data_IF_930265150494
#
_entry.id   IF_930265150494
#
_cell.length_a   1.000
_cell.length_b   1.000
_cell.length_c   1.000
_cell.angle_alpha   90.00
_cell.angle_beta   90.00
_cell.angle_gamma   90.00
#
_symmetry.space_group_name_H-M   'P 1'
#
loop_
_entity.id
_entity.type
_entity.pdbx_description
1 polymer ?
#
# COMPACT_ATOMS: atom_id res chain seq x y z
N UNK A 1 0.65 21.68 6.48
CA UNK A 1 1.10 19.90 7.34
C UNK A 1 2.55 20.43 7.36
N UNK A 2 3.17 20.28 8.19
CA UNK A 2 4.68 19.35 8.63
C UNK A 2 4.84 18.18 8.80
N UNK A 3 5.55 17.32 8.54
CA UNK A 3 6.07 16.10 8.66
C UNK A 3 7.63 15.93 9.72
N UNK A 4 7.55 15.43 10.54
CA UNK A 4 8.31 14.89 11.78
C UNK A 4 8.77 13.78 11.65
N UNK A 5 10.07 13.24 11.38
CA UNK A 5 10.50 11.99 11.57
C UNK A 5 10.20 10.87 12.71
N UNK A 6 10.18 9.83 12.71
CA UNK A 6 9.66 8.92 13.67
C UNK A 6 10.51 8.79 14.31
N UNK A 7 12.11 8.79 13.58
CA UNK A 7 13.62 8.87 14.56
C UNK A 7 13.96 9.93 15.95
N UNK A 8 12.73 10.74 15.46
CA UNK A 8 12.91 12.19 16.12
C UNK A 8 13.88 12.85 15.86
N UNK A 9 15.55 12.83 15.02
CA UNK A 9 16.45 13.22 15.45
C UNK A 9 16.57 14.35 13.66
N UNK A 10 15.93 14.51 12.66
CA UNK A 10 15.76 14.73 11.74
C UNK A 10 14.85 15.81 12.05
N UNK A 11 14.84 17.13 11.00
CA UNK A 11 14.37 18.26 11.22
C UNK A 11 12.49 17.82 10.57
N UNK A 12 12.05 18.86 11.04
CA UNK A 12 10.49 18.73 10.19
C UNK A 12 10.72 19.27 8.76
N UNK A 13 9.69 18.72 8.45
CA UNK A 13 10.06 18.90 6.15
C UNK A 13 8.50 18.99 6.15
N UNK A 14 8.43 19.82 4.98
CA UNK A 14 6.89 19.83 4.05
C UNK A 14 6.44 18.74 3.58
N UNK A 15 5.69 18.26 3.01
CA UNK A 15 5.13 17.24 1.91
C UNK A 15 5.82 17.03 0.70
N UNK A 16 6.27 17.93 0.03
CA UNK A 16 6.99 17.75 -1.34
C UNK A 16 8.51 17.49 -0.95
N UNK A 17 9.43 17.47 0.12
CA UNK A 17 10.27 17.33 0.69
C UNK A 17 10.32 15.53 1.26
N UNK A 18 9.52 15.49 2.36
CA UNK A 18 8.82 14.36 2.80
C UNK A 18 8.66 13.01 1.69
N UNK A 19 8.22 13.71 0.28
CA UNK A 19 7.88 13.00 -0.80
C UNK A 19 8.87 12.33 -1.46
N UNK A 20 9.79 13.38 -1.65
CA UNK A 20 11.06 13.16 -2.69
C UNK A 20 11.92 12.75 -1.93
N UNK A 21 12.41 12.84 -0.41
CA UNK A 21 13.27 12.08 0.51
C UNK A 21 12.93 10.69 0.28
N UNK A 22 11.52 10.24 0.60
CA UNK A 22 11.00 8.87 1.40
C UNK A 22 11.11 8.75 2.38
N UNK A 23 12.35 8.92 3.14
CA UNK A 23 12.72 8.59 4.65
C UNK A 23 13.36 9.35 5.08
N UNK A 24 13.29 9.94 6.23
CA UNK A 24 14.42 11.04 6.65
C UNK A 24 15.63 10.74 6.93
N UNK A 25 16.84 11.66 7.12
CA UNK A 25 17.76 11.54 7.33
C UNK A 25 18.68 10.74 8.16
N UNK A 26 17.57 10.67 9.41
CA UNK A 26 17.81 9.62 10.66
C UNK A 26 17.45 7.99 10.49
N UNK A 27 17.03 7.78 9.32
CA UNK A 27 16.17 6.60 9.00
C UNK A 27 15.16 6.49 9.37
N UNK A 28 14.09 7.32 10.39
CA UNK A 28 12.85 7.39 10.69
C UNK A 28 12.20 7.36 9.87
N UNK A 29 10.97 7.20 9.71
CA UNK A 29 9.59 7.47 8.78
C UNK A 29 8.97 8.41 8.75
N UNK A 30 8.56 9.19 7.98
CA UNK A 30 7.85 10.74 7.98
C UNK A 30 6.36 10.03 8.62
N UNK A 31 6.07 11.77 9.49
CA UNK A 31 4.97 11.42 10.12
C UNK A 31 4.50 12.87 10.08
N UNK A 32 2.97 12.73 9.81
CA UNK A 32 2.36 14.19 9.70
C UNK A 32 2.17 14.77 11.21
N UNK A 33 3.03 16.06 11.51
CA UNK A 33 2.46 16.60 13.21
C UNK A 33 1.74 17.01 13.43
N UNK A 34 0.19 16.80 13.15
CA UNK A 34 -1.30 16.79 13.55
C UNK A 34 -1.87 15.67 12.22
N UNK A 35 -2.72 14.90 12.83
CA UNK A 35 -3.55 14.26 11.76
C UNK A 35 -4.91 15.10 11.88
N UNK A 36 -5.05 15.37 10.86
CA UNK A 36 -5.99 16.18 10.42
C UNK A 36 -7.45 15.61 10.95
N UNK A 37 -8.56 16.07 11.30
CA UNK A 37 -9.73 16.00 11.70
C UNK A 37 -10.94 16.56 11.10
N UNK A 38 -11.22 15.68 10.42
CA UNK A 38 -12.43 16.16 9.75
C UNK A 38 -13.80 16.06 10.69
N UNK A 39 -14.92 17.67 10.32
CA UNK A 39 -16.07 17.87 11.37
C UNK A 39 -16.98 16.77 10.97
N UNK A 40 -18.16 16.49 11.95
CA UNK A 40 -19.10 15.96 11.43
C UNK A 40 -19.79 16.24 9.86
N UNK A 41 -19.87 17.41 9.80
CA UNK A 41 -20.63 18.20 8.70
C UNK A 41 -19.85 17.94 7.30
N UNK A 42 -18.31 17.44 7.42
CA UNK A 42 -17.91 17.24 6.45
C UNK A 42 -17.56 15.98 6.24
N UNK A 43 -17.81 14.87 7.15
CA UNK A 43 -18.40 13.18 6.81
C UNK A 43 -19.85 12.95 6.34
N UNK A 44 -20.59 14.05 6.79
CA UNK A 44 -22.27 14.19 6.33
C UNK A 44 -21.47 14.32 4.80
N UNK A 45 -20.94 15.35 4.43
CA UNK A 45 -21.16 15.64 2.96
C UNK A 45 -20.20 14.60 2.11
N UNK A 46 -19.02 13.79 2.71
CA UNK A 46 -18.26 12.85 2.04
C UNK A 46 -19.40 11.78 1.30
N UNK A 47 -20.57 11.36 1.97
CA UNK A 47 -21.59 10.66 1.97
C UNK A 47 -22.02 10.43 0.21
N UNK A 48 -22.10 11.84 -0.04
CA UNK A 48 -22.08 12.11 -1.80
C UNK A 48 -21.30 12.42 -2.87
N UNK A 49 -20.03 13.04 -1.95
CA UNK A 49 -19.16 12.96 -3.14
C UNK A 49 -18.76 12.21 -3.80
N UNK A 50 -18.29 12.46 -5.38
CA UNK A 50 -17.59 11.64 -6.24
C UNK A 50 -16.24 11.15 -5.45
N UNK A 51 -15.61 10.16 -6.36
CA UNK A 51 -14.11 9.91 -6.00
C UNK A 51 -13.39 11.18 -5.62
N UNK A 52 -12.86 11.57 -6.61
CA UNK A 52 -12.17 12.58 -7.34
C UNK A 52 -12.25 13.80 -6.32
N UNK A 53 -13.65 14.51 -6.26
CA UNK A 53 -13.97 15.24 -5.00
C UNK A 53 -13.66 14.64 -3.74
N UNK A 54 -13.77 13.46 -3.04
CA UNK A 54 -13.35 12.89 -1.84
C UNK A 54 -12.37 12.47 -1.85
N UNK A 55 -11.59 12.58 -2.86
CA UNK A 55 -10.24 11.62 -2.71
C UNK A 55 -9.17 13.31 -2.68
N UNK A 56 -9.78 14.21 -3.31
CA UNK A 56 -8.70 15.75 -3.07
C UNK A 56 -9.46 15.86 -1.40
N UNK A 57 -10.79 15.95 -1.11
CA UNK A 57 -11.02 16.78 0.35
C UNK A 57 -9.95 15.63 1.51
N UNK A 58 -9.89 14.62 1.58
CA UNK A 58 -9.26 13.73 2.47
C UNK A 58 -7.43 13.88 1.94
N UNK A 59 -6.88 14.15 1.12
CA UNK A 59 -5.39 14.85 0.92
C UNK A 59 -5.17 15.56 0.86
N UNK A 60 -5.94 16.70 0.17
CA UNK A 60 -5.75 18.39 0.52
C UNK A 60 -4.99 18.49 1.87
N UNK A 61 -5.52 18.46 3.24
CA UNK A 61 -4.75 18.77 4.63
C UNK A 61 -3.27 18.07 4.71
N UNK A 62 -3.01 17.07 3.89
CA UNK A 62 -1.97 15.97 4.36
C UNK A 62 -0.97 16.82 3.72
N UNK A 63 -1.10 17.48 2.04
CA UNK A 63 -0.38 17.85 1.26
C UNK A 63 0.16 19.26 1.66
N UNK A 64 -0.78 20.12 2.43
CA UNK A 64 -0.53 21.49 2.96
C UNK A 64 -0.01 22.30 1.98
N UNK A 65 -0.39 22.52 0.91
CA UNK A 65 -0.50 23.80 0.04
C UNK A 65 0.56 23.35 -0.30
N UNK A 66 1.36 22.35 -0.64
CA UNK A 66 2.74 22.05 -1.62
C UNK A 66 2.65 21.31 -2.96
N UNK A 67 1.24 21.63 -3.39
CA UNK A 67 0.52 21.37 -4.47
C UNK A 67 -0.63 22.24 -4.94
N UNK A 68 -1.04 23.35 -5.75
CA UNK A 68 -2.39 24.10 -5.65
C UNK A 68 -3.14 23.18 -6.14
N UNK A 69 -4.55 23.93 -5.23
CA UNK A 69 -5.58 22.97 -5.12
C UNK A 69 -5.88 22.52 -6.71
N UNK A 70 -6.03 22.82 -7.68
CA UNK A 70 -6.52 22.49 -8.99
C UNK A 70 -5.40 21.16 -9.50
N UNK A 71 -4.02 21.46 -9.20
CA UNK A 71 -3.18 19.95 -9.82
C UNK A 71 -3.35 18.73 -8.73
N UNK A 72 -4.03 19.39 -7.61
CA UNK A 72 -4.20 18.38 -6.68
C UNK A 72 -5.51 17.63 -7.36
N UNK A 73 -7.05 18.36 -7.39
CA UNK A 73 -7.65 17.56 -8.21
C UNK A 73 -7.19 16.58 -9.24
N UNK A 74 -6.79 17.23 -10.06
CA UNK A 74 -6.25 16.41 -11.21
C UNK A 74 -5.66 15.44 -11.00
N UNK A 75 -4.42 15.37 -10.05
CA UNK A 75 -3.69 14.34 -9.37
C UNK A 75 -4.66 13.01 -8.66
N UNK A 76 -5.71 13.57 -7.90
CA UNK A 76 -6.51 12.80 -7.58
C UNK A 76 -7.83 12.17 -7.93
N UNK A 77 -8.36 12.50 -9.61
CA UNK A 77 -8.49 12.48 -10.61
C UNK A 77 -8.11 10.66 -11.05
N UNK A 78 -7.30 11.52 -11.73
CA UNK A 78 -5.95 10.43 -12.18
C UNK A 78 -5.81 9.39 -11.28
N UNK A 79 -5.60 9.69 -10.14
CA UNK A 79 -4.69 8.53 -9.16
C UNK A 79 -5.93 7.35 -8.86
N UNK A 80 -7.27 7.59 -9.27
CA UNK A 80 -8.31 6.96 -8.81
C UNK A 80 -9.22 6.82 -9.86
N UNK A 81 -9.12 6.18 -10.92
CA UNK A 81 -10.07 6.46 -12.32
C UNK A 81 -10.72 5.22 -12.30
N UNK A 82 -10.77 4.50 -11.46
CA UNK A 82 -11.28 2.44 -11.40
C UNK A 82 -11.88 2.65 -10.13
N UNK A 83 -12.48 1.02 -10.05
CA UNK A 83 -13.53 1.32 -8.93
C UNK A 83 -12.51 0.41 -8.11
N UNK A 84 -13.77 0.37 -6.68
CA UNK A 84 -12.94 -0.41 -5.07
C UNK A 84 -14.86 -0.52 -4.60
N UNK A 85 -15.60 -1.42 -5.21
CA UNK A 85 -16.49 -2.25 -5.25
C UNK A 85 -16.31 -3.17 -4.03
N UNK A 86 -17.21 -2.40 -2.90
CA UNK A 86 -17.80 -3.49 -1.68
C UNK A 86 -18.72 -4.73 -2.07
N UNK A 87 -18.24 -5.96 -2.27
CA UNK A 87 -18.78 -7.25 -3.28
C UNK A 87 -19.42 -8.04 -1.63
N UNK A 88 -20.30 -7.88 -1.00
CA UNK A 88 -21.10 -9.22 -0.12
C UNK A 88 -20.55 -10.71 -0.93
N UNK A 89 -20.06 -11.37 0.03
CA UNK A 89 -19.51 -12.75 -0.05
C UNK A 89 -20.56 -13.37 0.78
N UNK A 90 -20.99 -13.27 1.98
CA UNK A 90 -22.04 -14.24 2.95
C UNK A 90 -22.64 -12.90 3.50
N UNK A 91 -23.65 -13.32 4.55
CA UNK A 91 -24.98 -12.53 5.04
C UNK A 91 -23.72 -11.17 5.91
N UNK A 92 -22.48 -11.88 6.35
CA UNK A 92 -21.63 -11.12 7.42
C UNK A 92 -20.51 -10.76 7.28
N UNK A 93 -20.10 -11.30 5.60
CA UNK A 93 -18.55 -11.08 5.07
C UNK A 93 -18.51 -10.41 3.88
N UNK A 94 -17.87 -9.35 3.56
CA UNK A 94 -18.12 -8.77 2.17
C UNK A 94 -16.50 -8.41 2.48
N UNK A 95 -16.20 -8.31 0.86
CA UNK A 95 -15.11 -8.18 -0.29
C UNK A 95 -14.91 -6.37 -0.47
N UNK A 96 -13.75 -5.88 -0.26
CA UNK A 96 -13.69 -4.58 -0.50
C UNK A 96 -12.56 -4.98 -2.17
N UNK A 97 -12.98 -4.77 -3.24
CA UNK A 97 -11.81 -5.19 -3.78
C UNK A 97 -11.19 -3.79 -4.44
N UNK A 98 -9.57 -4.05 -4.12
CA UNK A 98 -8.82 -3.48 -4.66
C UNK A 98 -7.85 -3.51 -5.51
N UNK A 99 -8.37 -4.50 -6.47
CA UNK A 99 -7.40 -5.30 -7.62
C UNK A 99 -8.07 -4.01 -9.36
N UNK A 100 -9.43 -3.45 -9.31
CA UNK A 100 -9.61 -3.14 -10.10
C UNK A 100 -9.20 -1.79 -10.69
N UNK A 101 -7.90 -1.88 -10.53
CA UNK A 101 -6.55 -0.82 -11.25
C UNK A 101 -5.82 -1.23 -12.47
N UNK A 102 -5.01 -0.72 -13.07
CA UNK A 102 -4.11 -0.79 -14.34
C UNK A 102 -3.01 -2.29 -13.88
N UNK A 103 -2.59 -2.47 -12.35
CA UNK A 103 -1.95 -3.54 -12.25
C UNK A 103 -2.87 -4.58 -11.53
N UNK A 104 -4.01 -4.58 -11.22
CA UNK A 104 -4.09 -5.68 -10.59
C UNK A 104 -4.43 -5.80 -8.93
N UNK A 105 -3.73 -5.06 -8.51
CA UNK A 105 -3.44 -5.08 -7.30
C UNK A 105 -3.97 -3.30 -6.54
N UNK A 106 -4.24 -3.26 -5.32
CA UNK A 106 -3.91 -2.26 -4.49
C UNK A 106 -3.36 -1.07 -4.23
N UNK A 107 -1.64 -1.53 -4.76
CA UNK A 107 -0.63 -0.55 -4.97
C UNK A 107 -0.75 0.19 -5.88
N UNK A 108 -1.58 0.24 -6.61
CA UNK A 108 -2.02 1.32 -7.89
C UNK A 108 -2.40 2.38 -7.75
N UNK A 109 -2.99 2.50 -6.38
CA UNK A 109 -3.61 4.45 -5.78
C UNK A 109 -2.18 4.92 -5.37
N UNK A 110 -1.29 4.13 -4.60
CA UNK A 110 -0.19 5.03 -3.94
C UNK A 110 0.67 4.86 -4.61
N UNK A 111 0.69 4.54 -5.91
CA UNK A 111 1.84 4.44 -6.72
C UNK A 111 1.81 5.81 -7.83
N UNK A 112 0.15 5.32 -8.12
CA UNK A 112 -0.06 6.76 -8.86
C UNK A 112 -0.16 8.02 -8.52
N UNK A 113 -0.38 8.32 -7.49
CA UNK A 113 -0.56 9.21 -6.42
C UNK A 113 1.28 9.84 -6.16
N UNK A 114 1.77 8.68 -5.65
CA UNK A 114 3.59 9.42 -5.74
C UNK A 114 4.09 10.21 -7.09
N UNK A 115 3.66 8.72 -7.67
CA UNK A 115 4.16 9.57 -9.78
C UNK A 115 3.50 10.75 -9.86
N UNK A 116 2.84 11.16 -9.42
CA UNK A 116 1.96 12.92 -9.98
C UNK A 116 2.32 13.53 -9.19
N UNK A 117 2.77 13.22 -7.94
CA UNK A 117 2.92 14.49 -6.93
C UNK A 117 4.56 14.62 -7.40
N UNK A 118 5.53 13.43 -7.94
CA UNK A 118 6.82 13.39 -8.07
C UNK A 118 6.96 14.19 -9.28
N UNK A 119 5.87 14.09 -10.33
CA UNK A 119 5.94 14.75 -11.88
C UNK A 119 5.90 15.95 -11.65
N UNK A 120 5.03 16.42 -10.52
CA UNK A 120 4.16 18.16 -10.53
C UNK A 120 5.48 18.90 -9.64
N UNK A 121 6.45 18.41 -9.10
CA UNK A 121 7.64 19.10 -8.26
C UNK A 121 8.55 19.10 -9.14
N UNK A 122 8.97 18.04 -9.98
CA UNK A 122 9.67 17.99 -11.19
C UNK A 122 9.63 19.14 -11.90
N UNK A 123 8.31 19.39 -12.76
CA UNK A 123 8.18 20.43 -13.70
C UNK A 123 7.85 21.61 -12.57
N UNK A 124 7.39 21.68 -11.45
CA UNK A 124 7.81 23.42 -10.77
C UNK A 124 9.58 23.93 -11.51
N UNK A 125 10.38 22.78 -10.49
CA UNK A 125 11.82 22.67 -10.63
C UNK A 125 12.43 23.33 -11.80
N UNK A 126 11.95 23.12 -12.54
CA UNK A 126 12.39 23.16 -14.32
C UNK A 126 12.10 24.41 -14.44
N UNK A 127 10.97 25.10 -14.12
CA UNK A 127 10.23 25.95 -14.21
C UNK A 127 10.54 27.35 -13.33
N UNK A 128 11.35 27.22 -12.28
CA UNK A 128 12.37 27.96 -11.56
C UNK A 128 13.14 28.04 -11.73
N UNK A 129 13.77 26.78 -12.31
CA UNK A 129 15.31 27.29 -13.11
C UNK A 129 15.29 27.82 -14.42
N UNK A 130 14.02 28.23 -15.01
CA UNK A 130 14.46 28.63 -16.08
C UNK A 130 13.98 30.11 -15.74
N UNK A 131 13.49 30.94 -14.70
CA UNK A 131 13.30 31.65 -14.18
C UNK A 131 14.34 32.65 -14.22
N UNK A 132 15.34 31.38 -13.59
CA UNK A 132 16.35 31.96 -12.63
C UNK A 132 17.72 32.40 -13.57
N UNK A 133 17.64 31.52 -14.51
CA UNK A 133 18.23 31.80 -15.91
C UNK A 133 18.46 32.82 -16.43
N UNK A 134 18.76 33.67 -15.31
CA UNK A 134 20.07 35.23 -15.48
C UNK A 134 21.14 34.87 -16.53
N UNK A 135 21.48 35.10 -17.43
CA UNK A 135 23.16 35.05 -18.05
C UNK A 135 24.20 35.43 -16.69
N UNK A 136 23.88 35.65 -15.73
CA UNK A 136 25.43 35.69 -14.69
C UNK A 136 25.42 35.41 -13.68
N UNK A 137 24.02 34.04 -12.89
CA UNK A 137 24.49 33.40 -12.21
C UNK A 137 24.85 32.09 -11.85
N UNK A 138 26.05 31.70 -11.73
CA UNK A 138 26.32 30.44 -11.57
C UNK A 138 25.73 29.13 -10.26
N UNK A 139 24.03 29.64 -10.33
CA UNK A 139 23.21 28.81 -9.02
C UNK A 139 23.32 27.34 -9.65
N UNK A 140 24.05 26.27 -9.46
CA UNK A 140 24.31 24.91 -9.91
C UNK A 140 22.77 24.45 -8.93
N UNK A 141 21.79 24.91 -9.77
CA UNK A 141 20.52 23.79 -9.26
C UNK A 141 20.77 22.29 -10.00
N UNK A 142 21.18 21.21 -8.98
CA UNK A 142 21.46 20.06 -9.66
C UNK A 142 20.02 19.57 -10.72
N UNK A 143 19.92 19.82 -11.98
CA UNK A 143 19.23 19.18 -12.83
C UNK A 143 18.80 18.16 -12.87
N UNK A 144 19.50 17.11 -12.03
CA UNK A 144 19.71 15.60 -11.90
C UNK A 144 17.96 15.42 -11.88
N UNK A 145 17.45 14.16 -12.56
CA UNK A 145 16.34 13.51 -12.19
C UNK A 145 16.00 12.61 -11.29
N UNK A 146 15.15 12.95 -10.86
CA UNK A 146 14.66 11.80 -9.34
C UNK A 146 14.90 10.18 -10.01
N UNK A 147 15.49 9.67 -9.25
CA UNK A 147 16.00 8.14 -9.32
C UNK A 147 15.01 7.48 -8.37
N UNK A 148 14.01 6.77 -8.82
CA UNK A 148 13.56 5.30 -7.84
C UNK A 148 13.33 4.04 -7.92
N UNK A 149 14.65 3.99 -6.73
CA UNK A 149 14.76 2.81 -6.31
C UNK A 149 13.47 1.92 -5.71
N UNK A 150 13.45 0.35 -6.09
CA UNK A 150 12.20 -0.36 -6.15
C UNK A 150 12.69 -1.57 -6.03
N UNK A 151 12.76 -2.52 -4.45
CA UNK A 151 13.09 -3.78 -4.56
C UNK A 151 11.28 -4.34 -4.73
N UNK A 152 11.01 -5.75 -5.00
CA UNK A 152 9.87 -6.17 -5.36
C UNK A 152 9.64 -7.53 -5.65
N UNK A 153 8.74 -8.27 -4.96
CA UNK A 153 8.22 -9.23 -4.98
C UNK A 153 7.11 -9.83 -5.97
N UNK A 154 7.24 -8.97 -6.73
CA UNK A 154 5.96 -8.52 -7.79
C UNK A 154 5.01 -7.27 -7.96
N UNK A 155 4.13 -6.97 -6.63
CA UNK A 155 2.86 -6.12 -6.95
C UNK A 155 3.40 -4.76 -7.02
N UNK A 156 4.17 -4.76 -6.16
CA UNK A 156 4.95 -3.27 -5.99
C UNK A 156 5.58 -2.66 -6.58
N UNK A 157 6.14 -3.78 -7.89
CA UNK A 157 7.11 -3.57 -8.75
C UNK A 157 6.22 -2.76 -10.18
N UNK A 158 4.91 -3.99 -10.17
CA UNK A 158 4.00 -3.72 -11.28
C UNK A 158 3.54 -2.24 -11.41
N UNK A 159 3.25 -2.03 -9.94
CA UNK A 159 2.15 -0.78 -9.94
C UNK A 159 3.31 0.61 -9.94
N UNK A 160 4.65 0.41 -9.46
CA UNK A 160 5.66 1.23 -9.60
C UNK A 160 6.09 1.53 -11.16
N UNK A 161 6.19 0.78 -12.15
CA UNK A 161 6.18 0.74 -13.66
C UNK A 161 5.34 1.34 -14.30
N UNK A 162 3.72 1.02 -13.91
CA UNK A 162 2.74 1.48 -14.80
C UNK A 162 2.75 2.61 -13.95
N UNK A 163 2.38 2.80 -12.71
CA UNK A 163 2.27 4.59 -12.28
C UNK A 163 3.22 5.82 -12.78
N UNK A 164 4.50 5.11 -12.96
CA UNK A 164 5.61 6.14 -13.24
C UNK A 164 6.07 6.28 -14.43
N UNK A 165 5.19 5.33 -15.61
CA UNK A 165 5.72 5.17 -16.74
C UNK A 165 5.49 6.63 -17.56
N UNK A 166 6.65 7.24 -17.93
CA UNK A 166 6.63 8.44 -18.76
C UNK A 166 6.50 9.49 -18.07
N UNK A 167 6.08 9.41 -16.40
CA UNK A 167 6.61 10.41 -15.82
C UNK A 167 7.96 11.41 -16.28
N UNK A 168 8.06 12.98 -16.49
CA UNK A 168 8.91 13.15 -16.88
C UNK A 168 9.80 14.13 -15.62
N UNK A 169 11.11 13.69 -15.91
CA UNK A 169 12.21 14.13 -14.73
C UNK A 169 12.40 13.13 -13.73
N UNK A 170 11.78 11.78 -13.96
CA UNK A 170 11.77 10.38 -13.27
C UNK A 170 12.13 9.06 -13.96
N UNK A 171 13.51 8.70 -13.30
CA UNK A 171 13.80 7.49 -14.00
C UNK A 171 13.28 6.13 -12.52
N UNK A 172 13.02 5.26 -12.53
CA UNK A 172 12.34 3.97 -11.72
C UNK A 172 13.30 2.33 -12.69
N UNK A 173 14.15 2.10 -11.37
CA UNK A 173 14.71 1.28 -11.39
C UNK A 173 14.23 0.40 -10.57
N UNK A 174 13.67 -1.07 -11.20
CA UNK A 174 13.51 -2.12 -10.53
C UNK A 174 14.00 -3.36 -9.92
N UNK A 175 14.31 -3.90 -8.74
CA UNK A 175 15.02 -4.99 -8.84
C UNK A 175 14.20 -6.03 -8.38
N UNK A 176 13.94 -7.08 -8.70
CA UNK A 176 12.89 -8.34 -8.68
C UNK A 176 14.14 -9.69 -8.92
N UNK A 177 13.69 -10.98 -7.98
CA UNK A 177 14.53 -11.84 -7.86
C UNK A 177 14.45 -12.82 -9.10
N UNK A 178 14.67 -13.58 -9.95
CA UNK A 178 14.75 -14.24 -11.11
C UNK A 178 13.82 -15.48 -10.97
N UNK A 179 13.05 -15.64 -11.51
CA UNK A 179 11.82 -16.65 -11.48
C UNK A 179 10.85 -16.91 -10.22
N UNK A 180 11.07 -15.58 -9.85
CA UNK A 180 10.34 -15.81 -8.15
C UNK A 180 8.82 -15.02 -8.40
N UNK A 181 8.60 -14.28 -9.22
CA UNK A 181 7.91 -13.75 -9.33
C UNK A 181 6.77 -13.88 -10.65
N UNK A 182 4.98 -14.21 -10.63
CA UNK A 182 4.59 -14.76 -11.14
C UNK A 182 4.71 -14.33 -12.68
N UNK A 183 3.97 -14.95 -13.92
CA UNK A 183 4.19 -14.52 -15.24
C UNK A 183 3.73 -13.25 -15.48
N UNK A 184 2.03 -12.91 -15.12
CA UNK A 184 1.55 -11.57 -15.41
C UNK A 184 2.20 -10.72 -14.77
N UNK A 185 2.82 -10.82 -13.47
CA UNK A 185 3.54 -9.92 -12.68
C UNK A 185 4.93 -9.40 -13.26
N UNK A 186 5.81 -10.66 -13.84
CA UNK A 186 7.02 -10.21 -14.51
C UNK A 186 6.40 -9.83 -15.87
N UNK A 187 5.41 -9.59 -16.60
CA UNK A 187 5.68 -9.04 -17.81
C UNK A 187 4.82 -7.35 -17.27
N UNK A 188 4.06 -7.12 -16.45
CA UNK A 188 3.55 -5.94 -15.92
C UNK A 188 5.44 -5.12 -15.40
N UNK A 189 6.30 -5.93 -14.86
CA UNK A 189 7.44 -4.81 -14.30
C UNK A 189 7.86 -4.57 -15.71
N UNK A 190 8.35 -5.71 -16.68
CA UNK A 190 9.66 -5.87 -18.15
C UNK A 190 9.21 -5.16 -19.10
N UNK A 191 7.54 -4.57 -19.43
CA UNK A 191 6.95 -4.47 -20.49
C UNK A 191 6.95 -2.94 -20.90
N UNK A 192 7.60 -2.23 -20.12
CA UNK A 192 6.70 -0.93 -19.77
C UNK A 192 8.10 0.47 -20.80
N UNK A 193 9.12 -0.28 -20.26
CA UNK A 193 10.57 0.53 -21.57
C UNK A 193 10.02 2.37 -20.56
N UNK A 194 10.95 3.17 -21.13
CA UNK A 194 10.96 4.11 -21.86
C UNK A 194 11.87 4.61 -20.09
N UNK A 195 11.27 5.59 -19.33
CA UNK A 195 11.99 5.85 -17.80
C UNK A 195 11.94 4.45 -17.19
N UNK A 196 11.40 3.33 -17.50
CA UNK A 196 11.65 2.45 -16.28
C UNK A 196 12.33 1.39 -16.89
N UNK A 197 13.04 0.92 -16.09
CA UNK A 197 14.54 -0.72 -16.06
C UNK A 197 14.00 -1.61 -15.26
N UNK A 198 14.02 -2.97 -15.57
CA UNK A 198 13.92 -4.06 -14.43
C UNK A 198 15.36 -4.37 -15.14
N UNK A 199 15.76 -4.85 -13.55
CA UNK A 199 17.00 -5.24 -13.19
C UNK A 199 16.57 -6.85 -12.71
N UNK A 200 16.89 -8.16 -13.07
CA UNK A 200 16.36 -9.10 -13.03
C UNK A 200 17.81 -10.14 -11.79
N UNK A 201 17.32 -9.98 -10.69
CA UNK A 201 18.71 -10.91 -10.09
C UNK A 201 19.08 -11.81 -9.62
N UNK A 202 20.10 -12.24 -9.83
CA UNK A 202 20.05 -13.55 -9.74
C UNK A 202 20.40 -13.98 -8.24
N UNK A 203 19.00 -13.94 -7.47
CA UNK A 203 19.00 -14.22 -6.01
C UNK A 203 17.67 -14.35 -5.52
N UNK A 204 17.78 -13.90 -3.93
CA UNK A 204 16.19 -13.79 -3.37
C UNK A 204 15.32 -12.24 -3.78
N UNK A 205 13.96 -12.03 -3.05
CA UNK A 205 13.70 -10.79 -2.49
C UNK A 205 14.52 -10.09 -1.13
N UNK A 206 15.44 -10.82 -0.32
CA UNK A 206 15.90 -9.97 0.39
C UNK A 206 17.14 -9.75 -0.54
N UNK A 207 18.02 -10.24 -1.10
CA UNK A 207 19.07 -10.14 -2.04
C UNK A 207 18.82 -8.55 -2.55
N UNK A 208 17.37 -8.59 -3.24
CA UNK A 208 17.13 -7.31 -3.84
C UNK A 208 16.51 -6.08 -2.62
N UNK A 209 16.14 -6.42 -1.87
CA UNK A 209 16.22 -5.56 -0.62
C UNK A 209 17.49 -4.67 -0.11
N UNK A 210 18.78 -5.87 0.33
CA UNK A 210 19.74 -5.24 0.60
C UNK A 210 20.63 -4.28 -0.46
N UNK A 211 20.33 -5.23 -1.89
CA UNK A 211 20.70 -3.97 -2.41
C UNK A 211 20.70 -2.65 -2.42
N UNK A 212 19.21 -2.97 -2.54
CA UNK A 212 18.46 -1.25 -2.73
C UNK A 212 18.89 -0.36 -1.02
N UNK A 213 19.15 -1.07 0.09
CA UNK A 213 19.05 -0.39 1.03
C UNK A 213 20.64 0.01 1.43
N UNK A 214 21.56 -0.54 0.80
CA UNK A 214 23.25 -0.45 0.28
C UNK A 214 23.27 0.76 -0.21
N UNK A 215 22.37 0.85 -1.96
CA UNK A 215 22.35 2.28 -2.68
C UNK A 215 22.13 3.47 -1.41
N UNK A 216 21.28 2.99 -0.64
CA UNK A 216 20.73 4.27 -0.14
C UNK A 216 21.92 4.93 0.95
N UNK A 217 22.45 4.10 1.31
CA UNK A 217 23.34 4.40 2.22
C UNK A 217 24.72 4.80 1.85
N UNK A 218 24.87 4.68 0.26
CA UNK A 218 26.22 4.82 -0.76
C UNK A 218 25.98 6.07 -0.90
N UNK A 219 27.41 7.19 0.02
CA UNK A 219 27.20 9.02 -0.32
C UNK A 219 27.25 9.11 -1.77
N UNK A 220 28.29 8.50 -2.52
CA UNK A 220 28.87 8.28 -4.21
C UNK A 220 27.58 8.36 -4.83
N UNK A 221 26.54 7.38 -4.56
CA UNK A 221 25.64 7.52 -4.99
C UNK A 221 24.50 8.25 -4.73
N UNK A 222 24.29 8.96 -3.87
CA UNK A 222 23.49 9.87 -3.37
C UNK A 222 23.67 10.70 -3.39
N UNK A 223 25.23 11.64 -3.99
CA UNK A 223 25.90 12.40 -4.80
C UNK A 223 25.42 12.33 -6.10
N UNK A 224 25.34 11.63 -6.64
CA UNK A 224 25.44 11.53 -8.54
C UNK A 224 23.90 10.90 -8.90
N UNK A 225 23.05 10.51 -7.73
CA UNK A 225 21.72 10.50 -8.22
C UNK A 225 20.44 10.75 -7.05
N UNK A 226 19.02 11.42 -7.49
CA UNK A 226 18.64 12.23 -5.96
C UNK A 226 17.75 10.28 -6.30
N UNK A 227 18.36 9.44 -5.23
CA UNK A 227 17.67 8.55 -4.99
C UNK A 227 16.59 8.50 -4.07
N UNK A 228 15.09 7.83 -4.24
CA UNK A 228 13.98 7.82 -3.67
C UNK A 228 13.31 6.73 -3.53
N UNK A 229 12.82 5.89 -2.62
CA UNK A 229 12.05 5.17 -2.42
C UNK A 229 10.54 4.92 -2.77
N UNK A 230 10.11 4.21 -3.34
CA UNK A 230 8.81 4.32 -3.91
C UNK A 230 7.96 2.71 -2.82
N UNK A 231 8.91 2.56 -2.16
CA UNK A 231 7.92 1.44 -1.24
C UNK A 231 6.57 2.08 -0.11
N UNK A 232 6.28 1.53 0.47
CA UNK A 232 5.30 1.85 1.81
C UNK A 232 5.85 2.44 2.50
N UNK A 233 7.03 2.72 2.99
CA UNK A 233 7.59 3.68 3.70
C UNK A 233 7.51 5.07 3.58
N UNK A 234 7.00 5.45 2.16
CA UNK A 234 7.08 7.18 1.75
C UNK A 234 5.55 7.32 2.09
N UNK A 235 5.69 8.36 2.63
CA UNK A 235 4.03 9.36 2.60
C UNK A 235 3.52 8.89 1.31
N UNK A 236 3.74 9.68 0.24
CA UNK A 236 3.31 9.47 -0.61
C UNK A 236 2.65 8.37 -1.31
N UNK A 237 3.32 7.34 -0.94
CA UNK A 237 2.90 5.70 -0.89
C UNK A 237 1.41 5.50 0.07
N UNK A 238 2.13 5.75 1.15
CA UNK A 238 1.16 5.41 2.34
C UNK A 238 0.09 6.25 2.18
N UNK A 239 0.24 7.42 2.55
CA UNK A 239 -1.07 8.29 2.95
C UNK A 239 -2.76 8.48 1.94
N UNK A 240 -2.55 8.17 0.55
CA UNK A 240 -3.50 7.90 -0.46
C UNK A 240 -4.17 6.95 0.05
N UNK A 241 -4.12 5.42 0.09
CA UNK A 241 -4.72 4.21 0.51
C UNK A 241 -5.20 4.19 1.74
N UNK A 242 -5.59 5.52 2.55
CA UNK A 242 -6.86 5.87 3.47
C UNK A 242 -8.34 5.86 2.39
N UNK A 243 -7.91 6.35 0.98
CA UNK A 243 -9.06 6.50 0.49
C UNK A 243 -10.04 5.28 0.29
N UNK A 244 -9.60 4.18 0.21
CA UNK A 244 -10.31 2.79 -0.03
C UNK A 244 -11.15 2.68 1.00
N UNK A 245 -10.85 3.22 2.23
CA UNK A 245 -12.03 3.06 3.79
C UNK A 245 -12.82 4.06 3.48
N UNK A 246 -12.33 5.08 3.25
CA UNK A 246 -13.54 6.21 2.43
C UNK A 246 -14.56 5.90 1.37
N UNK A 247 -14.17 5.06 0.59
CA UNK A 247 -14.99 4.94 -0.82
C UNK A 247 -15.43 3.18 0.06
N UNK A 248 -15.15 2.86 1.09
CA UNK A 248 -15.77 1.87 1.27
C UNK A 248 -16.68 2.09 2.13
N UNK A 249 -16.67 2.72 3.40
CA UNK A 249 -17.68 3.24 3.93
C UNK A 249 -18.53 4.15 3.47
N UNK A 250 -18.34 4.81 2.17
CA UNK A 250 -19.68 5.49 1.10
C UNK A 250 -20.67 4.63 1.14
N UNK A 251 -20.02 3.49 0.43
CA UNK A 251 -20.74 2.29 0.07
C UNK A 251 -21.39 1.68 1.17
N UNK A 252 -21.00 1.40 2.22
CA UNK A 252 -21.75 0.75 3.41
C UNK A 252 -22.35 1.55 3.70
N UNK A 253 -22.53 2.91 4.10
CA UNK A 253 -23.72 3.60 4.42
C UNK A 253 -24.45 3.55 3.49
N UNK A 254 -24.41 3.90 2.58
CA UNK A 254 -25.62 3.86 1.17
C UNK A 254 -26.23 2.42 1.00
N UNK A 255 -25.71 1.22 1.89
CA UNK A 255 -26.35 0.41 1.50
C UNK A 255 -26.98 -0.52 3.34
N UNK A 256 -26.52 0.05 4.39
CA UNK A 256 -26.78 -0.57 5.69
C UNK A 256 -27.19 0.73 6.30
N UNK A 257 -27.21 2.18 6.05
CA UNK A 257 -28.47 3.09 6.45
C UNK A 257 -29.86 2.73 6.63
N UNK A 258 -30.12 2.84 7.69
CA UNK A 258 -31.50 2.63 8.26
C UNK A 258 -32.61 3.90 8.16
N UNK A 259 -33.75 4.05 8.26
CA UNK A 259 -34.46 5.01 7.98
C UNK A 259 -34.64 6.33 9.23
N UNK A 260 -33.71 6.03 10.16
CA UNK A 260 -33.20 6.87 11.02
C UNK A 260 -32.01 7.26 10.84
N UNK A 261 -31.52 7.08 9.45
CA UNK A 261 -30.06 7.11 9.53
C UNK A 261 -29.08 6.58 10.73
N UNK A 262 -29.28 5.22 11.32
CA UNK A 262 -28.18 4.66 11.86
C UNK A 262 -28.07 3.86 10.76
N UNK A 263 -26.01 3.03 11.27
CA UNK A 263 -25.59 2.31 10.33
C UNK A 263 -24.81 1.61 10.96
N UNK A 264 -24.45 -0.03 11.16
CA UNK A 264 -23.81 -0.30 12.05
C UNK A 264 -22.70 -0.22 11.44
N UNK A 265 -21.43 0.04 12.54
CA UNK A 265 -19.78 0.33 12.68
C UNK A 265 -19.52 -1.08 11.75
N UNK A 266 -18.62 -0.66 10.65
CA UNK A 266 -18.02 -1.23 9.47
C UNK A 266 -16.42 -1.68 10.37
N UNK A 267 -16.44 -3.02 10.45
CA UNK A 267 -15.13 -3.82 11.20
C UNK A 267 -14.27 -4.34 10.05
N UNK A 268 -13.25 -4.36 9.68
CA UNK A 268 -12.45 -4.33 8.76
C UNK A 268 -11.46 -4.90 8.76
N UNK A 269 -11.07 -6.01 8.18
CA UNK A 269 -9.85 -7.06 8.17
C UNK A 269 -9.34 -6.93 7.28
N UNK A 270 -7.83 -6.94 7.21
CA UNK A 270 -6.90 -6.30 6.43
C UNK A 270 -5.72 -7.26 6.30
N UNK A 271 -5.35 -7.83 5.16
CA UNK A 271 -3.81 -8.41 5.06
C UNK A 271 -3.07 -7.76 5.49
N UNK A 272 -2.18 -8.45 6.18
CA UNK A 272 -1.32 -7.58 6.57
C UNK A 272 0.18 -7.83 6.62
N UNK A 273 1.24 -7.78 5.64
CA UNK A 273 2.73 -7.89 6.11
C UNK A 273 3.45 -6.19 6.71
N UNK A 274 3.74 -5.13 5.86
CA UNK A 274 4.31 -4.10 6.06
C UNK A 274 3.39 -3.26 7.01
N UNK A 275 2.27 -3.77 7.02
CA UNK A 275 1.39 -2.76 8.17
C UNK A 275 0.81 -1.67 7.61
N UNK A 276 1.34 -1.27 5.74
CA UNK A 276 0.78 0.03 5.59
C UNK A 276 -0.40 0.53 5.35
N UNK A 277 -1.46 -0.71 4.26
CA UNK A 277 -2.54 -0.63 4.56
C UNK A 277 -3.86 -0.24 5.60
N UNK A 278 -3.17 -1.41 6.82
CA UNK A 278 -4.15 -0.92 7.92
C UNK A 278 -3.95 -0.17 8.50
N UNK A 279 -2.50 0.32 8.78
CA UNK A 279 -2.29 1.81 8.98
C UNK A 279 -3.30 3.08 8.52
N UNK A 280 -2.93 2.93 6.86
CA UNK A 280 -3.66 3.74 6.50
C UNK A 280 -5.33 3.91 7.03
N UNK A 281 -6.26 2.64 7.57
CA UNK A 281 -7.40 2.88 7.69
C UNK A 281 -7.52 3.54 8.94
N UNK A 282 -6.39 3.27 10.24
CA UNK A 282 -6.55 3.43 11.70
C UNK A 282 -6.17 5.00 11.35
N UNK A 283 -5.35 5.45 10.61
CA UNK A 283 -5.15 7.36 10.10
C UNK A 283 -6.46 7.48 9.23
N UNK A 284 -7.10 6.79 8.84
CA UNK A 284 -8.63 7.90 8.47
C UNK A 284 -9.59 7.73 9.76
N UNK A 285 -9.96 6.96 10.17
CA UNK A 285 -10.48 6.48 11.76
C UNK A 285 -10.44 7.69 12.41
N UNK A 286 -8.45 7.66 12.97
CA UNK A 286 -7.79 8.50 13.72
C UNK A 286 -8.57 10.06 13.18
N UNK A 287 -8.82 10.64 12.31
CA UNK A 287 -8.84 11.55 11.30
C UNK A 287 -10.76 11.98 11.16
N UNK A 288 -11.55 11.07 11.55
CA UNK A 288 -12.87 10.85 12.27
C UNK A 288 -13.96 10.35 11.49
N UNK A 289 -13.07 9.60 10.20
CA UNK A 289 -14.15 8.28 10.01
C UNK A 289 -14.89 7.45 10.45
N UNK A 290 -16.17 7.09 10.63
CA UNK A 290 -16.68 6.53 11.65
C UNK A 290 -16.56 4.48 11.20
N UNK A 291 -15.52 4.38 11.46
CA UNK A 291 -14.66 2.73 11.27
C UNK A 291 -15.21 1.88 12.84
N UNK A 292 -15.51 1.00 12.79
CA UNK A 292 -15.82 -0.06 13.50
C UNK A 292 -14.34 -0.43 14.26
N UNK A 293 -13.88 -2.08 14.51
CA UNK A 293 -12.95 -2.67 14.85
C UNK A 293 -11.68 -2.90 13.69
N UNK A 294 -10.64 -3.17 14.06
CA UNK A 294 -9.37 -3.25 12.55
C UNK A 294 -9.05 -4.61 13.28
N UNK A 295 -8.90 -5.63 12.15
CA UNK A 295 -8.33 -6.73 12.53
C UNK A 295 -7.16 -6.96 11.45
N UNK A 296 -5.95 -7.46 12.26
CA UNK A 296 -4.78 -7.68 11.31
C UNK A 296 -4.87 -8.96 10.77
N UNK A 297 -4.61 -9.39 9.39
CA UNK A 297 -4.83 -10.73 9.24
C UNK A 297 -3.34 -11.05 8.77
N UNK A 298 -2.47 -11.98 9.72
CA UNK A 298 -0.89 -11.80 9.10
C UNK A 298 -1.00 -13.59 8.77
N UNK A 299 -0.12 -14.07 7.89
CA UNK A 299 0.14 -15.02 7.36
C UNK A 299 1.12 -15.69 8.14
N UNK A 300 2.15 -16.52 8.22
CA UNK A 300 3.26 -17.22 9.19
C UNK A 300 4.24 -16.11 9.68
N UNK A 301 4.29 -15.28 9.25
CA UNK A 301 5.08 -13.93 9.42
C UNK A 301 4.01 -12.76 10.18
N UNK A 302 4.32 -13.37 11.49
CA UNK A 302 3.31 -13.13 12.40
C UNK A 302 3.63 -11.93 13.71
N UNK A 303 4.61 -11.08 13.46
CA UNK A 303 5.28 -10.36 14.48
C UNK A 303 4.41 -9.33 15.28
N UNK A 304 3.66 -8.79 14.85
CA UNK A 304 2.24 -8.35 15.18
C UNK A 304 1.17 -9.52 15.90
N UNK A 305 1.34 -10.28 15.36
CA UNK A 305 -0.14 -11.06 16.38
C UNK A 305 0.61 -11.67 17.41
N UNK A 306 2.24 -12.37 17.89
CA UNK A 306 2.58 -12.28 18.90
C UNK A 306 2.93 -11.32 20.05
N UNK A 307 3.28 -10.16 19.06
CA UNK A 307 3.03 -8.61 19.72
C UNK A 307 2.07 -8.24 20.98
N UNK A 308 0.90 -8.47 20.41
CA UNK A 308 -0.60 -8.74 20.37
C UNK A 308 -0.52 -9.26 22.01
N UNK A 309 -0.18 -10.31 21.73
CA UNK A 309 0.01 -11.66 22.53
C UNK A 309 0.84 -11.65 23.83
N UNK A 310 1.96 -11.33 23.86
CA UNK A 310 2.86 -10.81 24.70
C UNK A 310 3.33 -10.03 25.60
N UNK A 311 3.48 -8.57 24.68
CA UNK A 311 4.00 -7.20 24.51
C UNK A 311 5.44 -7.23 24.24
N UNK A 312 6.01 -8.68 23.38
CA UNK A 312 7.40 -8.43 23.44
C UNK A 312 7.35 -7.96 21.95
N UNK A 313 8.07 -7.34 21.25
CA UNK A 313 8.15 -6.98 19.95
C UNK A 313 9.41 -7.74 19.02
N UNK A 314 9.13 -9.15 18.96
CA UNK A 314 10.57 -9.89 18.45
C UNK A 314 10.69 -10.03 16.83
N UNK A 315 11.14 -9.53 16.23
CA UNK A 315 11.37 -9.25 14.74
C UNK A 315 11.93 -11.01 14.18
N UNK A 316 11.40 -11.75 13.02
CA UNK A 316 12.75 -13.10 12.43
C UNK A 316 12.65 -12.40 11.00
N UNK A 317 13.51 -13.46 10.44
CA UNK A 317 13.48 -13.48 9.16
C UNK A 317 12.64 -14.26 8.55
N UNK A 318 12.18 -13.64 7.26
CA UNK A 318 10.97 -13.49 7.03
C UNK A 318 10.09 -15.35 6.25
N UNK A 319 9.42 -15.76 6.44
CA UNK A 319 9.60 -17.19 5.86
C UNK A 319 7.99 -17.08 4.82
N UNK A 320 8.94 -17.98 3.43
CA UNK A 320 7.93 -18.19 2.60
C UNK A 320 6.84 -19.09 2.72
N UNK A 321 6.05 -17.92 1.96
CA UNK A 321 4.51 -18.46 2.24
C UNK A 321 3.90 -18.37 0.82
N UNK A 322 2.66 -18.94 0.17
CA UNK A 322 1.35 -18.66 -0.92
C UNK A 322 1.22 -17.28 -0.77
N UNK A 323 1.06 -16.66 0.43
CA UNK A 323 0.36 -15.22 0.24
C UNK A 323 1.74 -14.15 0.71
N UNK A 324 2.73 -14.45 -0.58
CA UNK A 324 4.40 -13.90 -0.70
C UNK A 324 4.08 -12.29 -0.35
N UNK A 325 3.26 -11.57 -0.50
CA UNK A 325 3.41 -10.02 -0.41
C UNK A 325 3.29 -9.51 1.14
N UNK A 326 2.90 -10.49 1.57
CA UNK A 326 3.14 -10.53 3.30
C UNK A 326 4.37 -11.46 3.84
N UNK A 327 5.21 -11.96 3.22
CA UNK A 327 6.43 -12.18 3.95
C UNK A 327 7.21 -11.17 4.33
N UNK A 328 6.85 -10.50 5.68
CA UNK A 328 7.58 -9.72 6.56
C UNK A 328 7.91 -10.02 7.74
N UNK A 329 9.11 -10.49 8.05
CA UNK A 329 9.55 -10.36 9.59
C UNK A 329 9.99 -9.21 10.34
N UNK A 330 9.64 -8.05 10.09
CA UNK A 330 9.91 -6.72 10.66
C UNK A 330 8.76 -5.55 10.02
N UNK A 331 7.39 -5.81 10.12
CA UNK A 331 6.79 -4.45 9.86
C UNK A 331 7.24 -3.20 9.91
N UNK A 332 7.13 -2.68 8.40
CA UNK A 332 8.65 -1.22 8.32
C UNK A 332 6.74 0.29 9.04
N UNK A 333 6.00 -0.56 8.74
CA UNK A 333 4.69 0.78 9.01
C UNK A 333 3.67 0.90 10.26
N UNK A 334 4.49 -0.70 11.06
CA UNK A 334 3.85 -0.84 12.65
C UNK A 334 4.27 0.40 13.75
N UNK A 335 5.48 1.11 13.36
CA UNK A 335 5.96 2.32 14.05
C UNK A 335 5.28 3.24 13.88
N UNK A 336 4.14 3.62 12.83
CA UNK A 336 3.28 4.42 12.32
C UNK A 336 2.02 4.27 12.92
N UNK A 337 1.53 2.75 13.25
CA UNK A 337 0.44 2.46 14.42
C UNK A 337 0.57 2.41 15.55
N UNK A 338 1.73 2.72 16.13
CA UNK A 338 1.84 2.70 17.20
C UNK A 338 2.18 4.18 17.58
N UNK A 339 2.63 5.10 16.66
CA UNK A 339 2.33 6.71 16.86
C UNK A 339 0.72 7.38 16.71
N UNK A 340 -0.05 6.70 16.03
CA UNK A 340 -1.15 6.79 15.44
C UNK A 340 -1.91 6.56 17.12
N UNK A 341 -1.24 5.34 18.06
CA UNK A 341 -2.13 5.41 19.37
C UNK A 341 -0.87 5.45 20.50
N UNK A 342 -0.25 7.09 20.21
CA UNK A 342 0.44 7.75 21.12
C UNK A 342 1.58 7.03 21.90
N UNK A 343 2.03 5.38 21.10
CA UNK A 343 2.57 4.49 21.80
C UNK A 343 2.03 3.41 23.21
N UNK A 344 0.69 3.62 22.96
CA UNK A 344 0.15 3.11 24.36
C UNK A 344 -0.30 1.65 23.68
N UNK A 345 0.16 0.70 24.65
CA UNK A 345 -0.01 -0.89 24.11
C UNK A 345 -1.41 -1.15 24.58
N UNK A 346 -2.31 -0.58 25.69
CA UNK A 346 -3.62 -0.88 26.14
C UNK A 346 -4.45 -0.46 24.92
N UNK A 347 -3.95 1.03 24.28
CA UNK A 347 -4.68 1.95 23.12
C UNK A 347 -4.84 0.62 21.66
N UNK A 348 -3.49 -0.12 21.76
CA UNK A 348 -3.32 -0.97 20.56
C UNK A 348 -4.35 -1.93 20.44
N UNK A 349 -4.34 -3.24 21.64
CA UNK A 349 -5.04 -3.69 21.87
C UNK A 349 -6.80 -3.47 22.18
N UNK A 350 -7.05 -2.49 22.78
CA UNK A 350 -8.35 -1.81 22.34
C UNK A 350 -8.97 -1.48 20.71
N UNK A 351 -7.73 -1.18 20.14
CA UNK A 351 -8.22 -1.04 18.41
C UNK A 351 -7.88 -1.93 17.19
N UNK A 352 -7.13 -3.15 17.59
CA UNK A 352 -6.25 -3.88 17.36
C UNK A 352 -6.58 -5.42 17.13
N UNK A 353 -6.90 -6.25 17.04
CA UNK A 353 -6.83 -7.54 17.12
C UNK A 353 -5.84 -7.97 15.72
N UNK A 354 -5.52 -9.44 16.16
CA UNK A 354 -4.73 -10.05 14.97
C UNK A 354 -4.64 -11.16 15.18
N UNK A 355 -4.51 -12.24 13.82
CA UNK A 355 -4.77 -13.38 13.40
C UNK A 355 -3.71 -14.20 12.66
N UNK A 356 -3.58 -14.99 13.23
CA UNK A 356 -2.17 -15.61 12.15
C UNK A 356 -2.78 -17.34 11.69
N UNK A 357 -2.45 -16.98 9.67
CA UNK A 357 -3.31 -17.74 9.15
C UNK A 357 -1.85 -18.67 8.67
N UNK A 358 -2.45 -19.69 8.27
CA UNK A 358 -0.98 -20.71 7.20
C UNK A 358 -1.78 -20.60 6.37
N UNK A 359 -0.85 -21.35 5.19
CA UNK A 359 -0.88 -21.57 4.15
C UNK A 359 -1.74 -22.79 3.53
N UNK A 360 -1.82 -23.91 4.51
CA UNK A 360 -3.05 -24.96 5.03
C UNK A 360 -4.24 -24.33 4.89
N UNK A 361 -4.28 -24.22 6.23
CA UNK A 361 -5.92 -23.07 6.20
C UNK A 361 -6.21 -22.12 4.82
N UNK A 362 -5.24 -21.35 4.22
CA UNK A 362 -4.89 -20.42 3.34
C UNK A 362 -5.84 -20.94 1.92
N UNK A 363 -5.56 -22.14 1.67
CA UNK A 363 -5.47 -23.06 0.44
C UNK A 363 -6.99 -23.58 0.73
N UNK A 364 -6.88 -23.97 1.75
CA UNK A 364 -8.41 -24.81 2.34
C UNK A 364 -9.48 -23.26 1.82
N UNK A 365 -9.45 -22.40 2.69
CA UNK A 365 -10.19 -21.12 2.70
C UNK A 365 -10.46 -20.75 1.25
N UNK A 366 -9.33 -20.78 0.09
CA UNK A 366 -9.65 -20.18 -1.17
C UNK A 366 -10.84 -21.62 -2.12
N UNK A 367 -10.17 -22.86 -1.81
CA UNK A 367 -10.97 -24.15 -2.38
C UNK A 367 -12.65 -23.73 -1.74
N UNK A 368 -12.97 -23.65 -0.46
CA UNK A 368 -14.12 -23.50 0.46
C UNK A 368 -15.03 -22.13 -0.03
N UNK A 369 -14.39 -21.37 -0.12
CA UNK A 369 -15.55 -20.14 -0.70
C UNK A 369 -15.83 -19.88 -1.92
N UNK A 370 -14.62 -20.42 -2.79
CA UNK A 370 -14.76 -20.86 -4.39
C UNK A 370 -15.90 -21.63 -4.53
N UNK A 371 -16.22 -22.87 -3.73
CA UNK A 371 -17.44 -24.20 -3.98
C UNK A 371 -18.79 -23.59 -3.23
N UNK A 372 -18.59 -22.64 -1.79
CA UNK A 372 -20.25 -22.58 -1.47
C UNK A 372 -20.35 -21.04 -1.46
N UNK A 373 -19.15 -20.18 -1.70
CA UNK A 373 -20.23 -18.69 -2.03
C UNK A 373 -19.46 -18.27 -3.55
N UNK A 374 -19.40 -18.74 -4.58
CA UNK A 374 -18.64 -19.12 -5.60
C UNK A 374 -18.40 -17.38 -6.04
N UNK A 375 -17.04 -17.19 -4.79
CA UNK A 375 -16.37 -15.82 -4.91
C UNK A 375 -14.57 -16.80 -5.04
N UNK A 376 -13.99 -15.86 -5.82
CA UNK A 376 -12.25 -16.83 -5.85
C UNK A 376 -11.66 -15.54 -5.40
N UNK A 377 -11.01 -15.83 -3.88
CA UNK A 377 -9.86 -15.11 -3.35
C UNK A 377 -8.68 -15.35 -4.05
N UNK A 378 -7.73 -14.24 -4.15
CA UNK A 378 -6.03 -14.69 -3.73
C UNK A 378 -5.78 -15.07 -2.58
N UNK A 379 -4.37 -15.78 -2.37
CA UNK A 379 -3.88 -15.84 -1.60
C UNK A 379 -3.91 -15.33 0.11
N UNK A 380 -3.51 -13.94 0.08
CA UNK A 380 -3.42 -12.63 0.56
C UNK A 380 -5.33 -12.57 1.69
N UNK A 381 -6.53 -12.53 -0.19
CA UNK A 381 -7.66 -12.34 0.57
C UNK A 381 -8.05 -13.62 1.16
N UNK A 382 -7.81 -14.45 1.22
CA UNK A 382 -7.90 -15.83 1.81
C UNK A 382 -7.40 -15.53 3.45
N UNK A 383 -6.35 -15.47 3.39
CA UNK A 383 -6.10 -15.38 4.53
C UNK A 383 -6.31 -13.81 5.63
N UNK A 384 -7.08 -12.41 5.21
CA UNK A 384 -8.02 -11.79 5.24
C UNK A 384 -9.22 -12.60 6.06
N UNK A 385 -9.96 -13.37 4.52
CA UNK A 385 -11.54 -14.92 5.09
C UNK A 385 -11.11 -14.90 6.42
N UNK A 386 -10.52 -16.21 6.42
CA UNK A 386 -10.16 -16.54 7.14
C UNK A 386 -9.96 -15.97 8.87
N UNK A 387 -9.51 -14.79 8.81
CA UNK A 387 -9.10 -14.27 10.18
C UNK A 387 -10.61 -13.27 10.64
N UNK A 388 -11.31 -13.34 9.53
CA UNK A 388 -12.91 -12.68 9.79
C UNK A 388 -13.69 -13.75 10.36
N UNK A 389 -13.90 -14.82 9.56
CA UNK A 389 -14.82 -15.92 9.90
C UNK A 389 -14.06 -16.23 11.83
N UNK A 390 -13.08 -16.20 12.36
CA UNK A 390 -11.99 -16.56 13.56
C UNK A 390 -12.62 -15.29 14.49
N UNK A 391 -12.84 -14.16 13.84
CA UNK A 391 -13.35 -12.96 14.79
C UNK A 391 -14.63 -12.77 14.75
N UNK A 392 -15.47 -13.32 14.02
CA UNK A 392 -16.58 -13.30 14.47
C UNK A 392 -17.31 -14.10 14.68
N UNK A 393 -17.01 -15.54 14.73
CA UNK A 393 -17.04 -16.31 16.28
C UNK A 393 -16.36 -15.77 17.27
N UNK A 394 -15.47 -15.08 17.25
CA UNK A 394 -15.32 -14.50 18.86
C UNK A 394 -16.26 -13.56 19.27
N UNK A 395 -16.74 -12.65 18.42
CA UNK A 395 -18.09 -11.99 19.05
C UNK A 395 -18.89 -12.73 19.28
N UNK A 396 -19.28 -13.56 18.80
CA UNK A 396 -20.59 -14.30 19.27
C UNK A 396 -20.61 -14.83 20.72
N UNK A 397 -19.22 -16.12 20.84
CA UNK A 397 -19.33 -16.58 22.26
C UNK A 397 -18.89 -15.23 23.69
N UNK A 398 -18.51 -14.10 22.80
CA UNK A 398 -18.48 -12.76 23.63
C UNK A 398 -19.68 -12.50 23.90
N UNK A 399 -21.14 -12.66 22.99
CA UNK A 399 -22.11 -12.31 23.49
C UNK A 399 -22.86 -12.81 23.96
N UNK A 400 -22.97 -14.31 23.38
CA UNK A 400 -23.38 -14.95 24.75
C UNK A 400 -23.11 -15.21 26.31
N UNK A 401 -22.09 -14.48 26.75
CA UNK A 401 -21.10 -14.69 28.06
C UNK A 401 -21.69 -13.56 28.68
N UNK A 402 -21.97 -12.48 27.81
CA UNK A 402 -22.91 -11.00 28.64
C UNK A 402 -24.01 -10.70 27.91
N UNK A 403 -25.00 -10.41 29.33
CA UNK A 403 -26.29 -9.94 29.50
C UNK A 403 -26.34 -8.66 29.05
N UNK A 404 -25.65 -8.10 27.48
CA UNK A 404 -25.63 -7.15 27.30
C UNK A 404 -26.65 -6.95 26.26
N UNK A 405 -27.78 -6.25 26.81
CA UNK A 405 -28.79 -5.36 26.18
C UNK A 405 -28.33 -4.18 25.04
N UNK A 406 -27.22 -3.93 25.30
CA UNK A 406 -26.35 -2.33 24.60
C UNK A 406 -24.87 -3.00 23.62
N UNK A 407 -24.61 -4.54 23.39
CA UNK A 407 -23.79 -4.27 22.38
C UNK A 407 -23.87 -4.24 20.88
N UNK A 408 -23.72 -2.93 20.83
CA UNK A 408 -23.74 -2.88 19.41
C UNK A 408 -22.34 -2.58 18.03
N UNK A 409 -22.05 -3.95 19.19
CA UNK A 409 -20.91 -4.80 17.72
C UNK A 409 -21.60 -5.47 16.49
N UNK A 410 -21.37 -4.90 15.93
CA UNK A 410 -21.99 -5.10 14.24
C UNK A 410 -21.66 -6.40 14.18
N UNK A 411 -22.33 -8.00 13.37
CA UNK A 411 -21.75 -8.50 12.98
C UNK A 411 -21.66 -8.88 11.33
N UNK A 412 -20.63 -7.74 10.96
CA UNK A 412 -19.84 -7.87 9.84
C UNK A 412 -18.54 -7.82 9.51
N UNK A 413 -18.07 -8.21 8.56
CA UNK A 413 -16.40 -8.30 8.67
C UNK A 413 -16.69 -7.78 6.92
N UNK A 414 -15.39 -6.29 7.04
CA UNK A 414 -15.39 -6.50 5.65
C UNK A 414 -13.79 -6.73 5.69
N UNK A 415 -13.27 -8.01 4.70
CA UNK A 415 -11.93 -8.09 4.14
C UNK A 415 -11.22 -7.40 2.93
N UNK A 416 -10.06 -7.18 3.03
CA UNK A 416 -9.89 -6.53 1.75
C UNK A 416 -8.93 -7.35 0.50
N UNK A 417 -9.74 -7.66 -0.60
CA UNK A 417 -9.28 -7.88 -1.16
C UNK A 417 -7.99 -6.90 -2.28
N UNK A 418 -6.97 -7.98 -2.08
CA UNK A 418 -5.40 -6.56 -2.47
C UNK A 418 -4.66 -6.84 -3.97
N UNK A 419 -5.44 -7.91 -4.22
CA UNK A 419 -4.72 -8.23 -5.81
C UNK A 419 -5.75 -9.22 -6.51
N UNK A 420 -5.68 -8.96 -7.97
CA UNK A 420 -6.81 -9.96 -8.59
C UNK A 420 -5.98 -11.52 -8.30
N UNK A 421 -7.21 -12.57 -8.16
CA UNK A 421 -6.48 -13.85 -8.30
C UNK A 421 -5.87 -14.40 -9.39
N UNK A 422 -5.50 -14.00 -10.60
CA UNK A 422 -4.78 -14.40 -11.67
C UNK A 422 -3.21 -13.95 -11.30
N UNK A 423 -2.68 -13.55 -10.76
CA UNK A 423 -1.39 -12.84 -10.54
C UNK A 423 -0.91 -13.90 -9.43
N UNK A 424 -1.79 -14.98 -8.88
CA UNK A 424 -0.95 -15.96 -8.11
C UNK A 424 -1.64 -17.07 -8.42
N UNK A 425 -1.81 -18.22 -10.14
CA UNK A 425 -2.06 -18.79 -10.54
C UNK A 425 -2.06 -19.86 -10.14
N UNK A 426 -0.82 -20.62 -9.80
CA UNK A 426 -0.26 -21.56 -9.47
C UNK A 426 -1.03 -22.39 -8.17
N UNK A 427 -0.95 -21.27 -6.87
CA UNK A 427 -2.13 -21.24 -6.29
C UNK A 427 -3.68 -21.51 -5.86
N UNK A 428 -4.50 -20.80 -6.40
CA UNK A 428 -5.46 -20.47 -6.78
C UNK A 428 -5.82 -21.28 -7.80
N UNK A 429 -5.63 -21.68 -8.42
CA UNK A 429 -5.78 -22.50 -9.77
C UNK A 429 -5.43 -24.38 -8.86
N UNK A 430 -4.60 -24.50 -8.55
CA UNK A 430 -4.74 -25.60 -7.80
C UNK A 430 -5.82 -25.69 -6.85
N UNK A 431 -5.72 -24.71 -6.07
CA UNK A 431 -7.13 -24.81 -4.91
C UNK A 431 -8.12 -24.76 -5.39
N UNK A 432 -9.12 -24.54 -6.61
CA UNK A 432 -9.98 -24.34 -7.04
C UNK A 432 -10.33 -25.79 -8.19
N UNK A 433 -9.36 -26.03 -8.50
CA UNK A 433 -9.20 -27.58 -9.55
C UNK A 433 -9.47 -26.66 -11.11
N UNK A 434 -9.39 -25.52 -11.46
CA UNK A 434 -9.62 -24.82 -12.68
C UNK A 434 -8.82 -23.84 -13.01
N UNK A 435 -8.94 -23.16 -14.16
CA UNK A 435 -8.03 -22.02 -14.55
C UNK A 435 -8.67 -20.81 -14.56
N UNK A 436 -8.10 -19.77 -14.07
CA UNK A 436 -8.67 -18.47 -13.71
C UNK A 436 -8.50 -17.72 -15.37
N UNK A 437 -9.74 -16.83 -15.63
CA UNK A 437 -9.76 -16.26 -16.96
C UNK A 437 -8.89 -15.37 -16.70
N UNK A 438 -8.06 -14.65 -17.21
CA UNK A 438 -6.83 -13.68 -17.44
C UNK A 438 -8.04 -12.24 -17.92
N UNK A 439 -8.38 -11.02 -17.19
CA UNK A 439 -8.77 -10.20 -17.23
C UNK A 439 -8.30 -9.08 -18.88
N UNK A 440 -9.85 -9.13 -19.49
CA UNK A 440 -9.13 -8.27 -20.56
C UNK A 440 -7.96 -6.70 -20.54
N UNK A 441 -8.24 -6.34 -19.32
CA UNK A 441 -7.39 -5.56 -19.34
C UNK A 441 -6.15 -5.68 -18.61
N UNK A 442 -5.00 -6.69 -18.89
CA UNK A 442 -4.00 -7.26 -19.05
C UNK A 442 -3.89 -8.30 -20.38
N UNK A 443 -4.86 -8.74 -20.33
CA UNK A 443 -4.58 -9.58 -22.09
C UNK A 443 -3.19 -8.88 -22.93
N UNK A 444 -3.36 -7.86 -23.18
CA UNK A 444 -2.06 -7.10 -24.28
C UNK A 444 -1.37 -7.53 -23.99
N UNK A 445 -0.67 -7.96 -22.14
CA UNK A 445 0.69 -7.94 -21.83
C UNK A 445 1.33 -9.32 -22.34
N UNK A 446 0.41 -10.39 -22.64
CA UNK A 446 0.43 -11.37 -23.42
C UNK A 446 1.77 -11.48 -24.86
N UNK A 447 1.24 -10.66 -25.59
CA UNK A 447 1.58 -10.58 -26.81
C UNK A 447 2.76 -9.79 -26.30
N UNK A 448 3.63 -8.95 -25.62
CA UNK A 448 4.88 -8.09 -25.03
C UNK A 448 5.47 -9.18 -24.99
N UNK A 449 6.76 -8.80 -25.24
CA UNK A 449 8.31 -9.39 -25.00
C UNK A 449 8.56 -8.89 -23.72
N UNK A 450 9.54 -9.79 -22.82
CA UNK A 450 10.34 -9.46 -21.61
C UNK A 450 11.11 -8.30 -21.97
N UNK A 451 11.32 -7.25 -21.21
CA UNK A 451 13.17 -6.71 -21.36
C UNK A 451 13.51 -6.40 -19.84
N UNK A 452 14.44 -7.25 -19.57
CA UNK A 452 15.04 -6.85 -18.47
C UNK A 452 16.39 -7.21 -18.67
N UNK A 453 17.44 -7.00 -17.64
CA UNK A 453 18.75 -6.97 -17.69
C UNK A 453 19.31 -7.75 -16.57
N UNK A 454 19.81 -8.90 -16.58
CA UNK A 454 20.26 -9.51 -15.61
C UNK A 454 21.13 -9.39 -14.92
N UNK A 455 21.37 -9.37 -13.29
CA UNK A 455 21.54 -8.19 -12.35
C UNK A 455 22.12 -9.38 -11.40
N UNK A 456 23.55 -9.88 -10.91
CA UNK A 456 24.18 -10.65 -10.18
C UNK A 456 23.55 -10.22 -8.64
N UNK A 457 23.56 -10.80 -7.99
CA UNK A 457 23.20 -10.69 -6.35
C UNK A 457 23.61 -10.25 -5.30
N UNK A 458 24.47 -9.05 -5.83
CA UNK A 458 25.49 -8.18 -4.80
C UNK A 458 25.70 -6.47 -5.30
N UNK A 459 25.80 -6.02 -4.34
CA UNK A 459 25.63 -4.11 -4.80
C UNK A 459 26.59 -3.49 -5.39
N UNK A 460 27.77 -4.99 -5.23
CA UNK A 460 29.07 -4.32 -6.33
C UNK A 460 28.83 -4.13 -7.85
N UNK A 461 27.79 -5.33 -8.62
CA UNK A 461 27.16 -5.26 -9.69
C UNK A 461 26.25 -4.00 -10.06
N UNK A 462 25.22 -3.77 -9.09
CA UNK A 462 24.41 -3.08 -8.84
C UNK A 462 25.04 -1.38 -8.98
N UNK A 463 26.19 -1.57 -8.45
CA UNK A 463 26.77 0.38 -8.26
C UNK A 463 27.64 0.51 -9.80
N UNK A 464 28.18 -0.96 -10.00
CA UNK A 464 28.88 -0.73 -11.17
C UNK A 464 27.84 -0.45 -12.32
N UNK A 465 26.87 -1.22 -12.31
CA UNK A 465 26.14 -0.52 -13.26
C UNK A 465 25.03 0.87 -13.35
N UNK A 466 24.74 0.87 -12.27
CA UNK A 466 24.21 2.60 -11.97
C UNK A 466 25.68 3.61 -12.60
N UNK A 467 26.50 3.22 -12.33
CA UNK A 467 27.59 4.37 -12.83
C UNK A 467 28.31 4.12 -14.39
N UNK A 468 28.41 3.04 -14.99
CA UNK A 468 27.95 2.79 -16.28
C UNK A 468 26.78 3.67 -17.22
N UNK A 469 25.81 4.04 -16.69
CA UNK A 469 24.90 4.61 -17.26
C UNK A 469 23.49 3.96 -18.18
N UNK A 470 23.55 2.85 -18.32
CA UNK A 470 23.25 1.49 -19.41
C UNK A 470 22.10 1.12 -18.50
#
# INVERSE_FOLDING_TARGET
>A
MQYYSLGKKAPNVDFRTAAITGQAPDKGLYFPTEIPKFTAAQIERFKTLDKASLAFEVMKPYVGGTIDDASLQQICAETINFDFPLVPITDTISSLELFHGPTLAFKDVGARFMSRCLGYYSKQKSKEAEKIAKPHTEINFSNKPTTVLVATSGDTGGAVANGFLGVEGVNVIILYPKGKVSPIQELQLTTCGQNITALEVEGSFDDCQAIVKEAFMDPVLNEQFNLTSANSINVARWLPQQLYYFFAWQQWVATQQDANGYYPPMNIVVPSGNFGNICAGMMAKASGLPLGHFVAACNTNDVVTRYLATEKYEIHTAIATVSNAMDVGNPSNFVRIMEILENNFPSLTNALTSYSIDDTTTKATIARVYKTDNYTLDPHGAVAYAAAEIYLANLEKNNTSSNAENNTNSRNAIILETAHPVKFPDVVEEAIGQTIAIPDSVKFLLDKKKISIPLAANYTAFKNWMKEGK
#
